data_IF_886446225516
#
_entry.id   IF_886446225516
#
_cell.length_a   1.000
_cell.length_b   1.000
_cell.length_c   1.000
_cell.angle_alpha   90.00
_cell.angle_beta   90.00
_cell.angle_gamma   90.00
#
_symmetry.space_group_name_H-M   'P 1'
#
loop_
_entity.id
_entity.type
_entity.pdbx_description
1 polymer ?
#
# COMPACT_ATOMS: atom_id res chain seq x y z
N UNK A 1 43.59 -52.44 -10.31
CA UNK A 1 42.25 -53.07 -10.69
C UNK A 1 41.74 -52.51 -9.17
N UNK A 2 40.65 -51.48 -8.97
CA UNK A 2 40.12 -50.46 -9.66
C UNK A 2 39.88 -49.82 -9.06
N UNK A 3 39.55 -47.74 -10.00
CA UNK A 3 39.84 -46.63 -10.02
C UNK A 3 37.77 -47.04 -9.71
N UNK A 4 37.47 -46.37 -8.76
CA UNK A 4 36.01 -44.91 -9.17
C UNK A 4 36.06 -43.91 -8.33
N UNK A 5 35.73 -43.08 -8.93
CA UNK A 5 35.57 -41.28 -8.77
C UNK A 5 34.76 -40.69 -7.68
N UNK A 6 35.34 -39.82 -7.70
CA UNK A 6 34.93 -38.93 -6.33
C UNK A 6 33.34 -38.00 -6.97
N UNK A 7 32.58 -37.77 -7.28
CA UNK A 7 31.44 -36.89 -8.07
C UNK A 7 30.84 -36.15 -7.24
N UNK A 8 30.98 -34.83 -7.55
CA UNK A 8 30.17 -32.94 -7.05
C UNK A 8 29.17 -33.45 -7.46
N UNK A 9 27.99 -33.04 -6.69
CA UNK A 9 26.48 -32.66 -6.97
C UNK A 9 25.85 -31.43 -6.36
N UNK A 10 26.17 -30.42 -7.50
CA UNK A 10 25.82 -29.00 -7.34
C UNK A 10 24.50 -28.84 -7.32
N UNK A 11 24.16 -27.96 -6.63
CA UNK A 11 23.04 -27.19 -5.85
C UNK A 11 21.69 -27.61 -6.71
N UNK A 12 20.50 -27.58 -6.06
CA UNK A 12 19.33 -27.83 -6.52
C UNK A 12 18.70 -26.48 -6.55
N UNK A 13 18.79 -25.92 -7.66
CA UNK A 13 18.14 -24.48 -7.62
C UNK A 13 16.53 -25.00 -8.11
N UNK A 14 15.65 -24.23 -7.14
CA UNK A 14 14.01 -24.94 -7.54
C UNK A 14 13.96 -24.44 -8.97
N UNK A 15 13.27 -24.91 -9.87
CA UNK A 15 12.97 -24.73 -11.06
C UNK A 15 11.42 -23.69 -11.08
N UNK A 16 11.51 -22.45 -11.32
CA UNK A 16 10.41 -21.71 -11.64
C UNK A 16 9.66 -22.30 -12.51
N UNK A 17 8.07 -22.32 -12.30
CA UNK A 17 7.21 -22.82 -13.23
C UNK A 17 6.55 -21.84 -13.94
N UNK A 18 7.81 -21.38 -15.27
CA UNK A 18 7.57 -20.29 -16.48
C UNK A 18 5.84 -20.78 -17.02
N UNK A 19 5.30 -19.80 -16.89
CA UNK A 19 4.05 -19.64 -17.56
C UNK A 19 4.37 -19.63 -19.04
N UNK A 20 3.88 -20.53 -19.88
CA UNK A 20 3.93 -20.06 -21.25
C UNK A 20 3.96 -19.25 -22.42
N UNK A 21 3.22 -18.05 -21.54
CA UNK A 21 2.38 -16.81 -22.20
C UNK A 21 3.37 -15.96 -22.13
N UNK A 22 4.39 -15.92 -21.27
CA UNK A 22 5.51 -14.89 -21.29
C UNK A 22 5.29 -13.40 -21.16
N UNK A 23 3.93 -13.01 -20.47
CA UNK A 23 3.61 -11.81 -20.63
C UNK A 23 3.80 -11.15 -18.76
N UNK A 24 5.04 -10.22 -18.78
CA UNK A 24 4.98 -9.68 -17.33
C UNK A 24 3.94 -9.37 -17.51
N UNK A 25 3.11 -9.08 -16.09
CA UNK A 25 2.44 -8.67 -15.45
C UNK A 25 2.79 -6.94 -15.86
N UNK A 26 1.70 -6.40 -16.99
CA UNK A 26 1.59 -5.07 -17.45
C UNK A 26 1.63 -4.26 -16.61
N UNK A 27 2.53 -3.55 -16.23
CA UNK A 27 2.71 -2.58 -15.22
C UNK A 27 1.65 -0.83 -15.57
N UNK A 28 0.40 -1.30 -15.14
CA UNK A 28 0.07 0.75 -15.67
C UNK A 28 0.49 1.60 -14.50
N UNK A 29 0.97 2.18 -15.09
CA UNK A 29 1.42 3.44 -14.48
C UNK A 29 0.23 4.16 -13.91
N UNK A 30 0.24 4.67 -12.81
CA UNK A 30 -0.61 5.62 -11.91
C UNK A 30 -1.91 4.93 -11.49
N UNK A 31 -2.09 3.37 -11.36
CA UNK A 31 -2.84 2.72 -10.79
C UNK A 31 -2.67 1.82 -9.94
N UNK A 32 -3.78 1.67 -9.19
CA UNK A 32 -3.63 -0.03 -8.21
C UNK A 32 -4.36 -0.82 -8.63
N UNK A 33 -4.18 -1.86 -8.35
CA UNK A 33 -5.02 -3.02 -8.77
C UNK A 33 -6.40 -2.91 -8.19
N UNK A 34 -7.68 -3.09 -9.20
CA UNK A 34 -8.48 -3.06 -8.59
C UNK A 34 -9.06 -3.40 -7.52
N UNK A 35 -10.18 -2.01 -6.99
CA UNK A 35 -10.77 -2.76 -5.82
C UNK A 35 -12.57 -2.74 -6.44
N UNK A 36 -12.77 -4.12 -5.97
CA UNK A 36 -13.97 -4.53 -5.79
C UNK A 36 -15.21 -4.01 -4.81
N UNK A 37 -15.72 -2.87 -5.01
CA UNK A 37 -17.05 -2.73 -4.17
C UNK A 37 -18.30 -3.10 -4.07
N UNK A 38 -18.68 -4.06 -4.94
CA UNK A 38 -19.52 -4.52 -5.18
C UNK A 38 -20.51 -5.13 -4.08
N UNK A 39 -19.57 -5.67 -3.01
CA UNK A 39 -20.19 -6.48 -1.69
C UNK A 39 -20.21 -5.52 -0.53
N UNK A 40 -21.22 -4.46 -0.27
CA UNK A 40 -21.21 -3.72 0.64
C UNK A 40 -22.12 -3.79 1.78
N UNK A 41 -22.52 -4.69 2.33
CA UNK A 41 -23.68 -4.59 3.54
C UNK A 41 -23.38 -4.10 4.39
N UNK A 42 -22.47 -3.74 4.78
CA UNK A 42 -22.14 -2.22 5.86
C UNK A 42 -22.51 -1.07 5.64
N UNK A 43 -23.10 -0.62 4.15
CA UNK A 43 -23.09 0.50 3.53
C UNK A 43 -22.33 1.34 4.18
N UNK A 44 -20.91 0.96 4.69
CA UNK A 44 -19.84 1.81 4.85
C UNK A 44 -18.19 1.33 4.56
N UNK A 45 -17.65 0.44 4.30
CA UNK A 45 -16.61 -0.25 3.94
C UNK A 45 -17.03 -1.28 3.55
N UNK A 46 -16.79 -1.48 2.07
CA UNK A 46 -17.27 -2.96 1.02
C UNK A 46 -16.36 -4.16 1.91
N UNK A 47 -16.64 -4.88 1.47
CA UNK A 47 -15.30 -6.28 2.16
C UNK A 47 -14.55 -6.54 0.92
N UNK A 48 -13.76 -6.49 1.79
CA UNK A 48 -12.58 -6.20 0.56
C UNK A 48 -11.63 -7.89 0.54
N UNK A 49 -11.47 -8.06 -1.19
CA UNK A 49 -11.18 -8.80 -1.96
C UNK A 49 -9.12 -8.78 -1.96
N UNK A 50 -8.69 -9.96 -1.88
CA UNK A 50 -7.59 -9.51 -1.70
C UNK A 50 -6.74 -10.08 -2.77
N UNK A 51 -7.40 -11.32 -3.46
CA UNK A 51 -6.99 -11.65 -4.69
C UNK A 51 -6.28 -10.20 -5.48
N UNK A 52 -5.11 -10.60 -6.09
CA UNK A 52 -4.52 -9.70 -6.72
C UNK A 52 -3.94 -8.34 -6.40
N UNK A 53 -3.74 -8.42 -4.95
CA UNK A 53 -3.13 -7.02 -4.32
C UNK A 53 -1.94 -7.43 -3.56
N UNK A 54 -1.29 -8.75 -3.23
CA UNK A 54 -0.32 -9.41 -2.73
C UNK A 54 0.75 -9.56 -3.42
N UNK A 55 2.36 -8.95 -3.52
CA UNK A 55 3.18 -9.05 -4.43
C UNK A 55 3.01 -8.17 -5.57
N UNK A 56 2.68 -6.99 -5.71
CA UNK A 56 2.71 -6.16 -7.01
C UNK A 56 3.19 -5.07 -6.62
N UNK A 57 3.90 -4.98 -7.87
CA UNK A 57 4.90 -3.65 -8.34
C UNK A 57 3.53 -2.83 -8.65
N UNK A 58 4.17 -1.52 -8.35
CA UNK A 58 2.94 0.20 -8.94
C UNK A 58 4.26 0.74 -9.28
N UNK A 59 4.05 1.58 -10.20
CA UNK A 59 4.84 2.84 -10.64
C UNK A 59 3.78 3.77 -10.93
N UNK A 60 4.30 5.05 -10.01
CA UNK A 60 3.76 5.90 -10.33
C UNK A 60 4.43 7.05 -10.99
N UNK A 61 4.11 8.28 -11.91
CA UNK A 61 4.69 9.26 -12.19
C UNK A 61 3.53 10.85 -11.89
N UNK A 62 4.05 10.98 -11.51
CA UNK A 62 3.18 12.21 -10.86
C UNK A 62 1.72 11.88 -10.11
N UNK A 63 1.37 10.89 -9.87
CA UNK A 63 -0.08 10.15 -9.26
C UNK A 63 -0.42 11.24 -8.20
N UNK A 64 -1.50 12.23 -8.63
CA UNK A 64 -2.08 13.36 -7.45
C UNK A 64 -2.93 12.12 -6.42
N UNK A 65 -2.62 12.90 -5.41
CA UNK A 65 -3.19 12.88 -4.24
C UNK A 65 -3.79 13.86 -3.69
N UNK A 66 -4.84 13.86 -3.11
CA UNK A 66 -5.08 14.96 -1.62
C UNK A 66 -4.17 14.61 -0.30
N UNK A 67 -3.85 15.44 0.41
CA UNK A 67 -3.15 15.16 1.47
C UNK A 67 -3.56 15.68 2.46
N UNK A 68 -3.83 15.08 3.59
CA UNK A 68 -4.35 15.54 4.86
C UNK A 68 -3.74 15.02 5.96
N UNK A 69 -4.14 15.74 7.79
CA UNK A 69 -3.21 15.05 8.23
C UNK A 69 -4.43 14.64 9.63
N UNK A 70 -4.30 13.59 10.22
CA UNK A 70 -5.34 13.59 11.61
C UNK A 70 -4.06 13.68 12.42
N UNK A 71 -4.96 14.47 13.92
CA UNK A 71 -3.98 14.15 14.79
C UNK A 71 -4.26 12.91 16.12
N UNK A 72 -2.87 12.74 16.77
CA UNK A 72 -3.26 10.98 17.46
C UNK A 72 -3.11 11.19 18.83
N UNK A 73 -3.48 10.07 19.38
CA UNK A 73 -2.82 10.02 20.61
C UNK A 73 -2.32 8.47 20.64
N UNK A 74 -1.17 8.17 21.07
CA UNK A 74 -0.24 7.29 21.10
C UNK A 74 -0.70 6.17 20.13
N UNK A 75 -0.46 6.59 18.63
CA UNK A 75 -1.31 6.23 17.31
C UNK A 75 -2.54 5.53 17.12
N UNK A 76 -3.17 6.03 18.22
CA UNK A 76 -4.98 6.11 17.98
C UNK A 76 -5.14 7.59 17.31
N UNK A 77 -6.06 7.92 16.14
CA UNK A 77 -6.42 9.01 15.76
C UNK A 77 -7.82 9.10 16.09
N UNK A 78 -7.94 10.35 16.62
CA UNK A 78 -9.45 10.96 17.70
C UNK A 78 -10.32 11.61 16.80
N UNK A 79 -9.59 12.49 15.67
CA UNK A 79 -10.41 13.56 14.75
C UNK A 79 -10.27 12.83 13.43
N UNK A 80 -9.78 11.46 13.03
CA UNK A 80 -10.14 10.77 11.53
C UNK A 80 -10.98 10.91 11.48
N UNK A 81 -12.44 11.12 11.79
CA UNK A 81 -14.01 11.07 11.25
C UNK A 81 -14.48 11.97 10.55
N UNK A 82 -13.72 13.08 11.37
CA UNK A 82 -14.12 14.65 10.69
C UNK A 82 -13.13 15.13 9.76
N UNK A 83 -11.66 14.44 9.40
CA UNK A 83 -11.03 14.60 8.26
C UNK A 83 -11.35 14.19 7.04
N UNK A 84 -11.78 13.01 7.28
CA UNK A 84 -12.07 11.99 5.86
C UNK A 84 -13.44 11.99 5.42
N UNK A 85 -14.59 12.38 6.25
CA UNK A 85 -15.82 13.20 5.86
C UNK A 85 -15.45 14.79 5.06
N UNK A 86 -14.94 15.00 5.54
CA UNK A 86 -14.63 16.64 4.60
C UNK A 86 -13.60 16.29 3.46
N UNK A 87 -12.61 15.48 3.89
CA UNK A 87 -11.68 15.32 2.15
C UNK A 87 -12.69 15.01 1.19
N UNK A 88 -13.12 13.31 1.89
CA UNK A 88 -14.61 12.85 0.72
C UNK A 88 -14.94 13.66 0.28
N UNK A 89 -16.26 14.27 0.75
CA UNK A 89 -17.13 15.21 0.65
C UNK A 89 -16.31 16.41 -0.50
N UNK A 90 -15.62 17.22 -0.20
CA UNK A 90 -14.67 17.94 -1.33
C UNK A 90 -14.07 17.06 -2.67
N UNK A 91 -13.66 15.85 -2.48
CA UNK A 91 -13.46 15.25 -3.51
C UNK A 91 -14.59 14.46 -3.82
N UNK A 92 -15.75 14.18 -3.81
CA UNK A 92 -17.24 14.14 -4.05
C UNK A 92 -17.83 14.80 -4.96
N UNK A 93 -17.64 16.54 -4.75
CA UNK A 93 -17.90 17.71 -5.57
C UNK A 93 -16.98 18.13 -5.64
N UNK A 94 -15.88 17.82 -6.17
CA UNK A 94 -14.99 18.16 -7.68
C UNK A 94 -14.97 17.05 -8.25
N UNK A 95 -15.63 16.02 -7.98
CA UNK A 95 -16.09 14.22 -9.20
C UNK A 95 -14.30 14.22 -9.33
N UNK A 96 -13.55 14.11 -8.22
CA UNK A 96 -12.07 14.10 -8.27
C UNK A 96 -11.78 12.28 -7.88
N UNK A 97 -13.00 11.47 -7.45
CA UNK A 97 -13.14 10.39 -7.10
C UNK A 97 -11.98 9.43 -8.15
N UNK A 98 -11.26 8.22 -7.81
CA UNK A 98 -11.24 7.09 -8.82
C UNK A 98 -12.68 6.28 -9.15
N UNK A 99 -13.65 6.33 -9.78
CA UNK A 99 -14.01 5.26 -9.73
C UNK A 99 -14.09 3.73 -9.92
N UNK A 100 -12.78 3.80 -10.06
CA UNK A 100 -12.57 2.27 -10.28
C UNK A 100 -11.66 2.00 -8.56
N UNK A 101 -11.67 2.43 -7.87
CA UNK A 101 -10.47 2.60 -6.02
C UNK A 101 -10.51 3.95 -5.77
N UNK A 102 -11.50 3.79 -4.40
CA UNK A 102 -11.07 4.83 -3.46
C UNK A 102 -10.30 4.01 -2.36
N UNK A 103 -9.12 4.54 -2.81
CA UNK A 103 -7.74 4.24 -2.13
C UNK A 103 -7.34 5.44 -1.56
N UNK A 104 -7.11 5.59 -0.04
CA UNK A 104 -6.11 6.18 1.23
C UNK A 104 -5.11 5.43 1.21
N UNK A 105 -3.74 6.19 1.16
CA UNK A 105 -2.39 5.70 1.90
C UNK A 105 -2.04 6.36 3.37
N UNK A 106 -2.46 5.48 4.16
CA UNK A 106 -2.37 6.06 5.37
C UNK A 106 -0.68 6.05 5.95
N UNK A 107 -0.40 6.79 7.02
CA UNK A 107 1.18 6.32 7.87
C UNK A 107 1.14 7.27 9.33
N UNK A 108 1.87 6.72 9.95
CA UNK A 108 2.14 7.52 11.33
C UNK A 108 3.48 8.62 10.89
N UNK A 109 2.68 9.81 10.79
CA UNK A 109 4.43 10.56 11.13
C UNK A 109 4.84 10.69 12.77
N UNK A 110 4.04 10.43 13.63
CA UNK A 110 4.38 10.31 15.20
C UNK A 110 3.32 9.45 15.63
N UNK A 111 3.65 9.43 17.21
CA UNK A 111 2.58 8.22 17.98
C UNK A 111 1.22 9.60 18.08
N UNK A 112 1.53 11.20 17.46
CA UNK A 112 0.56 12.31 17.91
C UNK A 112 -0.11 12.71 16.28
N UNK A 113 0.37 12.23 15.37
CA UNK A 113 0.05 12.44 14.27
C UNK A 113 -0.08 11.45 12.91
N UNK A 114 -0.78 11.59 12.12
CA UNK A 114 -0.81 10.70 11.19
C UNK A 114 -1.13 11.42 9.67
N UNK A 115 -0.47 10.52 8.34
CA UNK A 115 -0.76 11.54 7.19
C UNK A 115 -1.57 10.51 6.32
N UNK A 116 -2.20 11.09 5.68
CA UNK A 116 -2.94 10.47 4.47
C UNK A 116 -2.81 11.28 3.08
N UNK A 117 -2.73 9.92 2.26
CA UNK A 117 -2.84 10.10 0.84
C UNK A 117 -4.26 9.85 0.09
N UNK A 118 -5.31 10.76 -0.24
CA UNK A 118 -6.40 10.47 -0.71
C UNK A 118 -6.15 9.88 -2.07
N UNK A 119 -6.28 8.96 -3.46
CA UNK A 119 -5.92 8.78 -4.52
C UNK A 119 -7.17 9.86 -5.43
N UNK A 120 -6.67 10.73 -6.52
CA UNK A 120 -8.01 11.57 -6.89
C UNK A 120 -7.31 11.36 -8.74
N UNK A 121 -8.55 11.38 -9.38
CA UNK A 121 -8.21 12.10 -10.67
C UNK A 121 -8.06 13.15 -11.67
N UNK A 122 -7.80 13.71 -10.13
CA UNK A 122 -7.74 15.36 -10.75
C UNK A 122 -7.57 16.13 -9.44
N UNK A 123 -7.21 17.91 -9.38
CA UNK A 123 -6.99 18.58 -8.61
C UNK A 123 -8.73 19.03 -7.68
N UNK A 124 -8.37 18.74 -6.50
CA UNK A 124 -9.39 19.37 -5.70
C UNK A 124 -9.41 20.82 -4.77
N UNK A 125 -10.44 21.62 -5.12
CA UNK A 125 -10.24 22.87 -4.67
C UNK A 125 -10.32 23.23 -3.08
N UNK A 126 -9.46 24.02 -2.70
CA UNK A 126 -9.67 23.70 -1.53
C UNK A 126 -9.28 22.70 -0.15
N UNK A 127 -8.65 21.88 -0.49
CA UNK A 127 -7.53 20.93 -0.02
C UNK A 127 -6.01 21.05 -0.45
N UNK A 128 -5.35 20.34 0.44
CA UNK A 128 -4.08 20.31 -0.11
C UNK A 128 -3.95 19.34 -0.77
N UNK A 129 -3.21 19.62 -2.13
CA UNK A 129 -2.79 18.49 -3.30
C UNK A 129 -1.47 18.35 -3.39
N UNK A 130 -0.80 17.00 -3.84
CA UNK A 130 0.46 16.05 -3.78
C UNK A 130 0.39 15.74 -4.90
N UNK A 131 1.86 14.62 -5.07
CA UNK A 131 2.11 14.00 -6.49
C UNK A 131 3.08 12.80 -5.33
N UNK A 132 2.59 11.68 -5.35
CA UNK A 132 3.71 10.65 -5.26
C UNK A 132 4.27 10.38 -6.63
N UNK A 133 5.43 9.95 -6.68
CA UNK A 133 6.39 9.41 -7.71
C UNK A 133 7.48 8.27 -7.60
N UNK A 134 7.85 7.05 -8.41
CA UNK A 134 8.36 6.28 -8.22
C UNK A 134 7.95 4.88 -7.98
N UNK A 135 8.56 3.94 -7.98
CA UNK A 135 8.25 2.58 -7.80
C UNK A 135 8.16 2.10 -6.28
N UNK A 136 6.85 1.39 -6.30
CA UNK A 136 6.09 0.90 -5.36
C UNK A 136 6.22 -0.71 -5.41
N UNK A 137 5.85 -1.40 -3.93
CA UNK A 137 5.49 -3.11 -3.80
C UNK A 137 4.51 -3.14 -2.74
N UNK A 138 3.58 -3.85 -3.58
CA UNK A 138 2.44 -4.13 -1.71
C UNK A 138 2.52 -5.52 -1.63
N UNK A 139 1.86 -5.38 -0.13
CA UNK A 139 1.69 -6.80 0.43
C UNK A 139 0.72 -6.74 1.14
N UNK A 140 -0.16 -8.04 1.34
CA UNK A 140 -1.60 -8.53 1.63
C UNK A 140 -1.29 -8.52 3.45
N UNK A 141 -1.99 -8.05 4.26
CA UNK A 141 -1.79 -8.46 5.76
C UNK A 141 -2.85 -8.88 6.37
N UNK A 142 -3.17 -9.41 7.18
CA UNK A 142 -4.67 -9.89 8.34
C UNK A 142 -4.20 -9.31 9.24
N UNK A 143 -5.19 -9.13 10.18
CA UNK A 143 -4.97 -8.88 11.73
C UNK A 143 -5.10 -7.76 12.64
N UNK A 144 -5.40 -7.45 13.74
CA UNK A 144 -6.06 -5.83 14.14
C UNK A 144 -4.99 -4.59 14.21
N UNK A 145 -5.25 -3.64 13.38
CA UNK A 145 -4.48 -2.29 13.36
C UNK A 145 -3.60 -2.25 14.26
N UNK A 146 -3.59 -2.72 15.40
CA UNK A 146 -1.98 -2.26 16.32
C UNK A 146 -0.98 -3.48 16.02
N UNK A 147 -1.30 -4.02 14.84
CA UNK A 147 -0.19 -4.86 14.18
C UNK A 147 0.76 -4.37 13.07
N UNK A 148 0.35 -2.69 12.62
CA UNK A 148 1.20 -2.26 12.09
C UNK A 148 2.53 -1.62 11.47
N UNK A 149 3.00 -1.68 13.03
CA UNK A 149 4.46 -1.51 13.48
C UNK A 149 4.96 -3.09 12.73
N UNK A 150 4.31 -4.19 12.74
CA UNK A 150 5.30 -5.47 12.70
C UNK A 150 5.04 -5.63 10.79
N UNK A 151 3.74 -4.75 10.29
CA UNK A 151 3.88 -5.08 9.16
C UNK A 151 4.42 -4.23 8.38
N UNK A 152 4.95 -2.95 9.02
CA UNK A 152 6.08 -2.36 8.35
C UNK A 152 7.11 -2.61 8.65
N UNK A 153 7.15 -3.65 9.54
CA UNK A 153 9.16 -4.19 9.54
C UNK A 153 8.76 -5.35 8.65
N UNK A 154 7.68 -5.97 8.30
CA UNK A 154 7.36 -7.66 7.13
C UNK A 154 8.01 -6.48 5.75
N UNK A 155 7.57 -5.16 5.91
CA UNK A 155 7.40 -4.09 4.07
C UNK A 155 8.84 -4.09 4.34
N UNK A 156 9.61 -3.38 4.79
CA UNK A 156 10.63 -3.42 5.18
C UNK A 156 11.66 -4.35 5.25
N UNK A 157 11.69 -5.25 5.19
CA UNK A 157 12.66 -6.77 5.14
C UNK A 157 11.64 -7.14 3.56
N UNK A 158 11.04 -7.12 2.85
CA UNK A 158 10.74 -7.67 1.85
C UNK A 158 11.37 -6.50 0.76
N UNK A 159 11.36 -5.05 1.25
CA UNK A 159 12.07 -4.17 0.18
C UNK A 159 13.27 -4.57 0.48
N UNK A 160 14.06 -5.00 1.49
CA UNK A 160 15.72 -5.35 1.45
C UNK A 160 15.95 -7.24 0.98
N UNK A 161 14.60 -7.82 1.07
CA UNK A 161 14.94 -8.77 -0.43
C UNK A 161 15.03 -8.31 -1.64
N UNK A 162 14.69 -7.71 -1.71
CA UNK A 162 14.65 -7.09 -3.35
C UNK A 162 15.70 -6.45 -3.49
N UNK A 163 16.68 -6.33 -2.40
CA UNK A 163 17.85 -5.05 -2.81
C UNK A 163 17.61 -4.12 -2.66
N UNK A 164 16.28 -3.76 -2.50
CA UNK A 164 16.04 -2.30 -2.20
C UNK A 164 15.88 -1.70 -0.74
N UNK A 165 15.75 -0.55 -0.51
CA UNK A 165 15.05 -0.08 0.86
C UNK A 165 14.25 0.58 0.38
N UNK A 166 12.68 0.47 1.30
CA UNK A 166 11.55 0.79 1.77
C UNK A 166 11.58 2.30 2.29
N UNK A 167 11.72 3.30 1.73
CA UNK A 167 11.99 4.83 2.10
C UNK A 167 10.38 5.22 2.22
N UNK A 168 9.44 4.72 2.14
CA UNK A 168 8.12 5.20 2.95
C UNK A 168 7.12 3.67 2.72
N UNK A 169 6.85 3.18 4.22
CA UNK A 169 5.83 2.74 3.77
C UNK A 169 4.19 3.08 4.32
N UNK A 170 3.28 2.64 3.73
CA UNK A 170 1.74 3.44 3.83
C UNK A 170 1.05 2.41 3.97
N UNK A 171 0.16 2.34 4.24
CA UNK A 171 -1.14 0.78 4.60
C UNK A 171 -2.35 1.75 4.03
N UNK A 172 -2.52 0.69 3.38
CA UNK A 172 -4.28 1.21 2.78
C UNK A 172 -5.32 0.29 3.77
N UNK A 173 -5.71 0.55 4.54
CA UNK A 173 -6.46 0.12 5.42
C UNK A 173 -8.13 0.15 4.63
N UNK A 174 -8.68 -1.10 4.49
CA UNK A 174 -9.68 -1.77 3.72
C UNK A 174 -10.68 -1.74 4.34
N UNK A 175 -10.64 -1.63 5.71
CA UNK A 175 -11.96 -1.60 6.50
C UNK A 175 -11.68 -0.74 7.84
N UNK A 176 -12.81 -0.14 7.95
CA UNK A 176 -12.87 0.63 9.30
C UNK A 176 -12.96 -0.06 10.86
N UNK A 177 -13.30 -0.20 12.00
CA UNK A 177 -13.09 -1.50 12.94
C UNK A 177 -14.57 -1.83 13.53
N UNK A 178 -15.28 -0.93 12.54
CA UNK A 178 -16.72 -1.49 12.67
C UNK A 178 -16.84 -2.27 12.00
N UNK A 179 -16.78 -2.12 10.37
CA UNK A 179 -17.18 -2.80 9.59
C UNK A 179 -16.00 -4.81 9.44
N UNK A 180 -15.01 -4.14 10.30
CA UNK A 180 -13.99 -5.20 10.13
C UNK A 180 -14.15 -6.74 11.24
N UNK A 181 -15.52 -6.02 12.12
CA UNK A 181 -15.97 -6.29 13.10
C UNK A 181 -17.61 -7.52 12.72
N UNK A 182 -18.04 -7.01 11.58
CA UNK A 182 -19.38 -7.43 10.61
C UNK A 182 -18.55 -8.73 9.71
N UNK A 183 -17.01 -7.83 9.32
CA UNK A 183 -16.78 -9.09 8.55
C UNK A 183 -15.85 -10.43 9.02
N UNK A 184 -15.53 -10.14 10.95
CA UNK A 184 -15.36 -10.93 11.02
C UNK A 184 -13.19 -11.19 9.82
N UNK A 185 -13.00 -10.22 9.11
CA UNK A 185 -12.36 -9.87 8.50
C UNK A 185 -11.37 -8.95 8.91
N UNK A 186 -9.87 -8.64 9.04
CA UNK A 186 -9.07 -7.24 8.60
C UNK A 186 -7.95 -6.62 7.89
N UNK A 187 -8.08 -6.96 6.95
CA UNK A 187 -6.93 -6.96 5.65
C UNK A 187 -6.07 -5.41 5.57
N UNK A 188 -5.25 -5.13 5.08
CA UNK A 188 -4.07 -3.88 5.56
C UNK A 188 -3.46 -4.66 3.96
N UNK A 189 -3.37 -3.50 3.51
CA UNK A 189 -2.81 -3.82 2.00
C UNK A 189 -1.22 -2.51 2.71
N UNK A 190 -0.32 -3.49 2.89
CA UNK A 190 0.88 -2.60 2.78
C UNK A 190 1.49 -2.05 1.51
N UNK A 191 2.17 -0.65 1.46
CA UNK A 191 2.64 -0.32 0.11
C UNK A 191 4.14 0.42 0.63
N UNK A 192 4.72 -0.23 -0.15
CA UNK A 192 6.60 0.42 0.22
C UNK A 192 6.60 1.13 -1.02
N UNK A 193 6.83 2.45 -0.70
CA UNK A 193 8.17 3.28 -2.00
C UNK A 193 9.27 2.78 -1.67
N UNK A 194 9.87 2.05 -3.01
CA UNK A 194 10.86 1.76 -3.31
C UNK A 194 12.47 2.23 -3.13
N UNK A 195 12.90 2.51 -3.09
CA UNK A 195 14.26 3.13 -3.23
C UNK A 195 15.85 2.30 -3.45
N UNK A 196 16.63 2.76 -4.64
CA UNK A 196 17.85 1.45 -4.32
C UNK A 196 18.47 1.82 -3.28
N UNK A 197 19.30 0.75 -2.95
CA UNK A 197 19.87 1.05 -1.17
C UNK A 197 21.34 1.92 -1.23
N UNK A 198 21.29 2.88 -2.55
CA UNK A 198 22.89 3.74 -2.18
C UNK A 198 21.86 5.04 -2.36
N UNK A 199 20.79 5.54 -2.50
CA UNK A 199 20.78 6.96 -2.91
C UNK A 199 20.01 7.31 -1.32
N UNK A 200 21.38 8.15 -1.04
CA UNK A 200 21.35 8.76 0.39
C UNK A 200 20.59 9.97 -0.33
N UNK A 201 18.62 9.97 0.30
CA UNK A 201 17.85 11.60 0.53
C UNK A 201 18.09 12.06 1.70
N UNK A 202 18.79 13.39 1.07
CA UNK A 202 18.96 14.32 2.14
C UNK A 202 17.69 14.56 3.39
N UNK A 203 17.48 14.91 4.48
CA UNK A 203 16.21 14.99 5.44
C UNK A 203 15.32 16.24 4.48
N UNK A 204 14.17 16.61 4.48
CA UNK A 204 13.29 17.77 3.55
C UNK A 204 14.22 18.83 5.18
N UNK A 205 14.63 19.91 4.68
CA UNK A 205 14.57 21.39 5.47
C UNK A 205 13.83 21.60 6.72
N UNK A 206 14.11 21.44 7.58
CA UNK A 206 13.38 21.52 8.90
C UNK A 206 12.79 23.31 9.12
#
# INVERSE_FOLDING_TARGET
MTEVKATSLTGHILRRTDDPNGKEPEMRTNSFPPYDVSENPTGCCPRFNPVGWDNQHLHFVDKKFVRATTRSAMHIPWNMGVVFTRVQGHIEDADAADPAAEIVLSHDISAWEGEHFFAVQKDVPGEEMTTLSGDFYTRVFEGPYRHARYFDHDMRIAAKAMGKTARDVFFFYTTCPKCAKVYNENYMVGVAHLQDAGRRVNPPPR
#
